data_IF_925662229717
#
_entry.id   IF_925662229717
#
_cell.length_a   1.000
_cell.length_b   1.000
_cell.length_c   1.000
_cell.angle_alpha   90.00
_cell.angle_beta   90.00
_cell.angle_gamma   90.00
#
_symmetry.space_group_name_H-M   'P 1'
#
loop_
_entity.id
_entity.type
_entity.pdbx_description
1 polymer ?
#
# COMPACT_ATOMS: atom_id res chain seq x y z
N UNK A 1 1.94 6.55 -44.78
CA UNK A 1 0.33 6.19 -43.81
C UNK A 1 1.82 5.44 -42.84
N UNK A 2 2.19 6.02 -41.40
CA UNK A 2 3.42 5.84 -40.74
C UNK A 2 1.92 4.76 -39.40
N UNK A 3 2.37 3.56 -39.21
CA UNK A 3 1.70 2.35 -38.32
C UNK A 3 1.91 3.11 -36.95
N UNK A 4 0.78 3.86 -36.28
CA UNK A 4 1.26 3.80 -34.81
C UNK A 4 1.66 2.58 -33.86
N UNK A 5 2.86 2.75 -34.05
CA UNK A 5 4.14 1.90 -33.26
C UNK A 5 2.91 1.11 -31.64
N UNK A 6 3.32 0.36 -31.53
CA UNK A 6 1.84 -0.80 -30.88
C UNK A 6 2.73 -0.73 -29.78
N UNK A 7 3.95 -0.39 -29.41
CA UNK A 7 4.73 -0.44 -28.15
C UNK A 7 4.81 0.65 -27.47
N UNK A 8 4.88 1.76 -27.82
CA UNK A 8 4.30 3.04 -27.36
C UNK A 8 2.70 3.07 -26.96
N UNK A 9 1.71 2.52 -27.52
CA UNK A 9 0.63 2.14 -26.70
C UNK A 9 0.35 1.31 -25.34
N UNK A 10 1.40 0.12 -25.55
CA UNK A 10 1.85 -0.63 -24.48
C UNK A 10 2.22 0.55 -23.50
N UNK A 11 3.27 1.08 -23.78
CA UNK A 11 4.52 1.67 -22.47
C UNK A 11 3.20 2.68 -22.27
N UNK A 12 2.25 3.51 -22.81
CA UNK A 12 1.55 4.62 -22.45
C UNK A 12 0.56 4.07 -21.44
N UNK A 13 -0.53 2.96 -21.51
CA UNK A 13 -0.95 2.29 -20.67
C UNK A 13 -0.30 1.43 -19.35
N UNK A 14 0.80 1.01 -19.28
CA UNK A 14 1.80 0.69 -18.43
C UNK A 14 1.65 2.22 -17.26
N UNK A 15 2.15 3.12 -18.13
CA UNK A 15 2.77 4.35 -17.52
C UNK A 15 0.96 5.28 -16.94
N UNK A 16 0.03 4.71 -17.41
CA UNK A 16 -0.86 5.27 -16.95
C UNK A 16 -1.75 4.62 -15.87
N UNK A 17 -1.54 3.24 -15.81
CA UNK A 17 -1.74 2.26 -14.74
C UNK A 17 -0.44 2.56 -13.25
N UNK A 18 0.36 3.44 -13.75
CA UNK A 18 1.45 3.26 -12.61
C UNK A 18 0.94 4.64 -12.17
N UNK A 19 0.55 5.71 -13.09
CA UNK A 19 -0.30 6.64 -12.71
C UNK A 19 -1.60 6.92 -11.97
N UNK A 20 -2.47 6.35 -12.37
CA UNK A 20 -3.70 5.96 -11.87
C UNK A 20 -3.72 4.90 -10.45
N UNK A 21 -2.64 4.16 -9.78
CA UNK A 21 -2.85 3.40 -8.73
C UNK A 21 -2.00 4.76 -7.77
N UNK A 22 -2.73 4.89 -6.31
CA UNK A 22 -2.80 5.87 -5.50
C UNK A 22 -1.89 5.22 -4.38
N UNK A 23 -0.85 6.05 -4.22
CA UNK A 23 0.34 6.05 -3.54
C UNK A 23 -0.33 6.31 -2.06
N UNK A 24 -0.50 5.57 -1.28
CA UNK A 24 -0.59 5.90 0.22
C UNK A 24 0.29 6.00 1.24
N UNK A 25 0.89 7.04 1.81
CA UNK A 25 2.07 7.03 2.40
C UNK A 25 1.39 7.29 4.09
N UNK A 26 1.99 6.63 5.06
CA UNK A 26 2.07 6.85 6.62
C UNK A 26 3.16 8.29 6.73
N UNK A 27 2.58 9.43 7.55
CA UNK A 27 3.52 10.45 7.81
C UNK A 27 3.70 9.96 9.43
N UNK A 28 3.47 9.14 9.80
CA UNK A 28 3.78 8.88 11.15
C UNK A 28 6.02 8.80 11.86
N UNK A 29 6.04 9.16 12.22
CA UNK A 29 7.44 8.87 12.46
C UNK A 29 8.48 9.37 11.08
N UNK A 30 7.81 9.67 10.32
CA UNK A 30 8.84 10.51 9.27
C UNK A 30 9.07 11.81 9.49
N UNK A 31 10.54 12.48 9.08
CA UNK A 31 10.86 13.81 9.30
C UNK A 31 10.20 14.62 7.98
N UNK A 32 9.35 16.06 8.24
CA UNK A 32 8.87 16.71 7.21
C UNK A 32 9.13 16.89 6.12
N UNK A 33 10.74 17.38 6.48
CA UNK A 33 11.41 18.05 5.29
C UNK A 33 11.65 16.84 4.02
N UNK A 34 12.17 15.67 4.22
CA UNK A 34 12.78 14.64 3.95
C UNK A 34 11.51 13.99 2.83
N UNK A 35 10.29 13.73 3.85
CA UNK A 35 9.20 13.44 3.06
C UNK A 35 8.60 13.96 2.13
N UNK A 36 8.60 15.49 2.42
CA UNK A 36 8.12 16.18 1.37
C UNK A 36 8.77 16.10 0.25
N UNK A 37 10.30 16.04 0.13
CA UNK A 37 11.17 15.63 -1.14
C UNK A 37 10.90 15.13 -1.80
N UNK A 38 10.53 13.66 -1.48
CA UNK A 38 10.38 12.50 -2.20
C UNK A 38 8.78 12.64 -2.67
N UNK A 39 7.92 12.92 -1.55
CA UNK A 39 6.38 13.21 -2.36
C UNK A 39 6.71 14.01 -3.29
N UNK A 40 7.16 15.15 -3.31
CA UNK A 40 7.32 16.65 -4.47
C UNK A 40 7.86 15.74 -5.64
N UNK A 41 8.81 15.06 -5.59
CA UNK A 41 9.47 13.98 -6.70
C UNK A 41 8.07 13.14 -7.52
N UNK A 42 7.58 12.26 -6.54
CA UNK A 42 6.44 11.13 -6.77
C UNK A 42 5.14 12.26 -7.36
N UNK A 43 4.86 13.58 -7.32
CA UNK A 43 4.08 14.34 -8.14
C UNK A 43 4.14 14.51 -9.27
N UNK A 44 5.43 15.35 -9.21
CA UNK A 44 6.30 15.68 -11.04
C UNK A 44 6.27 14.39 -11.77
N UNK A 45 6.82 13.14 -11.01
CA UNK A 45 6.25 12.50 -11.84
C UNK A 45 4.48 11.79 -12.45
N UNK A 46 3.87 12.42 -11.58
CA UNK A 46 2.35 12.19 -12.02
C UNK A 46 1.45 11.54 -11.25
N UNK A 47 2.48 10.81 -9.92
CA UNK A 47 1.67 9.91 -9.33
C UNK A 47 0.48 10.58 -8.43
N UNK A 48 -0.50 9.80 -8.01
CA UNK A 48 -1.64 10.69 -7.11
C UNK A 48 -0.86 10.57 -6.22
N UNK A 49 -0.87 11.45 -4.60
CA UNK A 49 0.07 11.36 -3.71
C UNK A 49 -1.23 11.38 -2.30
N UNK A 50 -0.80 10.32 -1.73
CA UNK A 50 -2.21 10.90 -0.37
C UNK A 50 -1.24 10.51 0.69
N UNK A 51 -1.41 11.42 1.94
CA UNK A 51 0.11 11.08 2.75
C UNK A 51 -1.45 11.40 4.25
N UNK A 52 -1.56 10.94 5.07
CA UNK A 52 -2.29 10.78 6.56
C UNK A 52 -1.40 11.17 7.46
N UNK A 53 -1.94 11.29 8.66
CA UNK A 53 -1.44 10.98 9.99
C UNK A 53 -0.27 12.65 9.97
N UNK A 54 -0.24 13.86 9.32
CA UNK A 54 0.19 14.66 8.81
C UNK A 54 0.81 15.29 10.33
N UNK A 55 -0.06 15.02 11.35
CA UNK A 55 -0.16 15.78 12.73
C UNK A 55 1.22 15.03 13.54
N UNK A 56 1.20 13.85 13.25
CA UNK A 56 2.25 12.70 13.95
C UNK A 56 3.92 12.79 12.97
N UNK A 57 4.02 13.90 12.14
CA UNK A 57 5.40 13.84 11.09
C UNK A 57 5.75 14.63 12.29
N UNK A 58 7.34 14.31 12.17
CA UNK A 58 8.42 14.78 12.81
C UNK A 58 9.47 15.72 12.21
N UNK A 59 9.41 16.86 13.34
CA UNK A 59 10.36 18.18 12.51
C UNK A 59 11.31 18.02 14.05
N UNK A 60 12.86 17.49 13.19
CA UNK A 60 14.05 17.82 13.77
C UNK A 60 14.43 19.36 15.39
N UNK A 61 14.74 18.93 15.84
CA UNK A 61 15.37 20.01 16.90
C UNK A 61 14.58 20.39 18.20
N UNK A 62 15.12 21.15 18.87
CA UNK A 62 14.38 21.59 20.26
C UNK A 62 12.98 22.19 19.82
N UNK A 63 11.71 22.12 20.63
CA UNK A 63 10.66 22.79 20.10
C UNK A 63 10.54 24.44 20.35
N UNK A 64 10.66 25.16 21.21
CA UNK A 64 10.97 26.23 21.03
C UNK A 64 11.59 26.55 20.31
N UNK A 65 12.41 26.36 19.44
CA UNK A 65 13.34 26.65 18.13
C UNK A 65 12.36 26.56 17.41
N UNK A 66 11.67 25.96 16.65
CA UNK A 66 10.45 25.71 15.74
C UNK A 66 9.14 26.41 16.27
N UNK A 67 8.95 26.61 16.79
CA UNK A 67 8.15 27.45 17.64
C UNK A 67 8.59 28.82 17.32
N UNK A 68 9.48 29.56 17.72
CA UNK A 68 10.09 30.64 17.51
C UNK A 68 10.49 30.84 15.81
N UNK A 69 10.73 30.02 14.66
CA UNK A 69 10.47 29.93 13.68
C UNK A 69 9.38 30.19 13.39
N UNK A 70 8.33 29.67 13.98
CA UNK A 70 6.70 29.60 13.23
C UNK A 70 6.71 31.02 13.61
N UNK A 71 6.95 31.53 14.80
CA UNK A 71 6.32 33.18 15.19
C UNK A 71 6.91 34.04 13.70
N UNK A 72 8.46 33.73 13.84
CA UNK A 72 9.20 34.42 13.03
C UNK A 72 8.09 35.16 11.29
N UNK A 73 8.04 33.90 10.95
CA UNK A 73 7.03 33.63 9.53
C UNK A 73 5.50 34.42 9.71
N UNK A 74 5.29 33.88 11.21
CA UNK A 74 3.66 34.45 11.72
C UNK A 74 3.49 36.27 11.41
N UNK A 75 5.15 36.80 12.01
CA UNK A 75 4.76 38.11 11.69
C UNK A 75 5.32 38.80 10.39
N UNK A 76 5.45 37.70 9.45
CA UNK A 76 5.60 38.35 7.81
C UNK A 76 3.72 38.35 7.48
N UNK A 77 3.60 39.50 7.42
CA UNK A 77 1.77 39.68 6.47
C UNK A 77 2.16 41.00 5.57
N UNK A 78 1.62 41.62 4.90
CA UNK A 78 1.53 42.65 4.30
C UNK A 78 1.28 43.67 4.70
N UNK A 79 1.61 45.06 4.83
CA UNK A 79 1.14 45.96 5.30
C UNK A 79 -0.20 46.56 5.43
N UNK A 80 -0.08 46.75 3.70
CA UNK A 80 -1.40 47.32 3.15
C UNK A 80 -2.87 46.48 3.04
N UNK A 81 -2.50 45.20 3.05
CA UNK A 81 -3.90 44.20 3.35
C UNK A 81 -3.21 42.91 3.75
N UNK A 82 -3.58 42.59 4.89
CA UNK A 82 -3.33 41.24 5.77
C UNK A 82 -3.92 40.20 4.72
N UNK A 83 -4.83 40.20 4.38
CA UNK A 83 -5.47 39.35 3.46
C UNK A 83 -5.14 39.09 2.43
N UNK A 84 -3.97 40.02 1.53
CA UNK A 84 -3.46 39.57 0.41
C UNK A 84 -1.52 39.04 0.71
N UNK A 85 -1.42 38.95 1.89
CA UNK A 85 -0.31 38.45 2.47
C UNK A 85 -0.19 36.78 2.40
N UNK A 86 0.81 36.50 3.03
CA UNK A 86 1.52 35.23 3.25
C UNK A 86 0.28 34.69 3.91
N UNK A 87 -0.11 33.50 3.57
CA UNK A 87 -1.38 32.56 4.35
C UNK A 87 -0.39 31.84 5.45
N UNK A 88 -0.91 31.98 6.59
CA UNK A 88 -0.63 31.40 8.40
C UNK A 88 -1.41 29.77 8.32
N UNK A 89 -1.30 29.19 7.75
CA UNK A 89 -2.09 27.34 8.00
C UNK A 89 -1.25 27.07 9.39
N UNK A 90 -2.20 26.95 10.22
CA UNK A 90 -2.45 26.59 11.59
C UNK A 90 -2.62 25.15 11.62
N UNK A 91 -4.02 24.62 10.30
CA UNK A 91 -3.62 22.62 10.80
C UNK A 91 -2.31 21.81 9.73
N UNK A 92 -1.80 20.87 10.79
CA UNK A 92 -0.88 20.19 10.57
C UNK A 92 -1.10 19.42 8.86
N UNK A 93 -2.06 19.10 8.32
CA UNK A 93 -2.30 18.68 6.78
C UNK A 93 -1.73 19.94 5.87
N UNK A 94 -2.08 21.24 6.38
CA UNK A 94 -1.73 22.36 5.64
C UNK A 94 -0.04 22.79 5.83
N UNK A 95 0.54 22.86 7.02
CA UNK A 95 1.38 23.04 7.04
C UNK A 95 2.37 22.06 6.50
N UNK A 96 2.03 20.63 6.03
CA UNK A 96 2.96 18.99 5.14
C UNK A 96 2.44 20.14 3.60
N UNK A 97 1.63 20.11 3.20
CA UNK A 97 1.02 20.89 2.02
C UNK A 97 1.35 21.93 1.99
N UNK A 98 1.86 23.19 2.43
CA UNK A 98 2.89 24.26 2.08
C UNK A 98 3.87 23.94 2.15
N UNK A 99 4.38 22.77 2.80
CA UNK A 99 6.12 22.55 2.59
C UNK A 99 6.31 21.24 1.40
N UNK A 100 5.29 20.89 0.89
CA UNK A 100 5.40 20.17 -0.29
C UNK A 100 5.12 21.16 -1.76
N UNK A 101 4.36 22.03 -1.26
CA UNK A 101 3.84 23.23 -2.53
C UNK A 101 5.08 24.06 -2.70
N UNK A 102 5.73 24.35 -1.73
CA UNK A 102 7.20 25.42 -1.49
C UNK A 102 8.08 24.05 -2.91
N UNK A 103 8.20 22.87 -2.49
CA UNK A 103 9.41 22.26 -3.54
C UNK A 103 8.96 21.93 -4.83
N UNK A 104 7.58 22.44 -5.19
CA UNK A 104 6.82 22.04 -6.65
C UNK A 104 7.06 23.11 -7.19
N UNK A 105 7.05 23.42 -8.77
CA UNK A 105 7.36 24.72 -9.49
C UNK A 105 5.71 25.16 -9.41
N UNK A 106 4.89 25.74 -8.35
CA UNK A 106 3.51 25.54 -8.37
C UNK A 106 2.93 27.03 -9.63
N UNK A 107 3.93 27.54 -9.78
CA UNK A 107 3.41 28.92 -10.75
C UNK A 107 2.89 27.92 -12.14
N UNK A 108 3.63 26.92 -12.87
CA UNK A 108 3.27 26.73 -14.11
C UNK A 108 2.44 25.62 -14.27
N UNK A 109 1.79 25.39 -15.37
CA UNK A 109 0.62 24.35 -15.54
C UNK A 109 0.99 23.20 -14.77
N UNK A 110 1.78 22.56 -15.37
CA UNK A 110 2.41 20.72 -15.04
C UNK A 110 2.45 20.78 -13.10
N UNK A 111 3.33 22.09 -12.62
CA UNK A 111 3.07 21.87 -11.16
C UNK A 111 1.76 22.24 -10.88
N UNK A 112 0.74 23.01 -11.10
CA UNK A 112 -0.44 22.95 -10.72
C UNK A 112 -1.40 21.71 -10.74
N UNK A 113 -1.19 21.01 -11.97
CA UNK A 113 -1.65 19.58 -12.03
C UNK A 113 -1.02 18.35 -10.89
N UNK A 114 0.08 18.77 -10.46
CA UNK A 114 0.82 17.84 -9.92
C UNK A 114 0.47 18.25 -8.24
N UNK A 115 0.33 19.32 -7.89
CA UNK A 115 0.08 19.97 -6.36
C UNK A 115 -1.23 19.55 -6.45
N UNK A 116 -2.70 19.17 -8.13
CA UNK A 116 -3.95 18.82 -7.13
C UNK A 116 -3.80 17.17 -7.15
N UNK A 117 -3.27 16.38 -7.22
CA UNK A 117 -2.46 15.12 -7.25
C UNK A 117 -2.50 14.84 -5.81
N UNK A 118 -2.01 16.04 -5.06
CA UNK A 118 -1.26 15.69 -3.43
C UNK A 118 -2.91 15.72 -2.58
N UNK A 119 -2.75 14.68 -1.72
CA UNK A 119 -4.01 14.55 -0.79
C UNK A 119 -3.23 14.46 0.93
N UNK A 120 -3.88 15.07 1.36
CA UNK A 120 -3.48 15.19 2.76
C UNK A 120 -4.37 15.42 3.68
N UNK A 121 -3.68 14.32 5.12
CA UNK A 121 -5.25 14.31 6.17
C UNK A 121 -4.30 14.11 7.32
N UNK A 122 -4.87 14.46 8.48
CA UNK A 122 -4.87 14.28 9.84
C UNK A 122 -5.97 13.16 10.37
N UNK A 123 -4.55 12.36 11.21
CA UNK A 123 -5.25 11.04 11.19
C UNK A 123 -5.29 10.45 10.17
N UNK A 124 -6.45 8.90 10.42
CA UNK A 124 -6.59 8.54 8.88
C UNK A 124 -8.23 8.29 8.54
N UNK A 125 -8.44 8.57 7.60
CA UNK A 125 -9.27 8.85 6.79
C UNK A 125 -10.15 7.64 6.86
N UNK A 126 -11.48 7.55 7.31
CA UNK A 126 -12.59 6.20 7.25
C UNK A 126 -11.50 5.31 5.53
N UNK A 127 -12.08 6.14 4.59
CA UNK A 127 -11.57 5.69 3.43
C UNK A 127 -10.23 5.10 2.99
N UNK A 128 -8.99 4.98 3.72
CA UNK A 128 -7.81 4.59 4.17
C UNK A 128 -7.50 3.92 5.14
N UNK A 129 -8.69 3.67 6.36
CA UNK A 129 -8.62 2.67 7.47
C UNK A 129 -7.68 1.45 6.92
N UNK A 130 -8.45 0.47 5.75
CA UNK A 130 -8.42 -0.65 5.42
C UNK A 130 -7.43 -0.72 4.17
N UNK A 131 -6.87 0.15 4.02
CA UNK A 131 -5.74 0.13 2.63
C UNK A 131 -4.25 0.04 3.70
N UNK A 132 -3.35 -0.85 2.46
CA UNK A 132 -2.29 -0.96 2.90
C UNK A 132 -1.45 0.36 2.42
N UNK A 133 -0.64 1.12 3.76
CA UNK A 133 0.04 2.24 3.48
C UNK A 133 1.29 1.50 3.73
N UNK A 134 2.24 2.61 2.65
CA UNK A 134 3.78 1.99 2.36
C UNK A 134 4.21 3.50 3.82
N UNK A 135 5.32 2.96 3.95
CA UNK A 135 6.71 4.04 4.29
C UNK A 135 7.57 4.53 3.96
N UNK A 136 8.71 5.20 4.03
CA UNK A 136 9.20 6.04 3.22
C UNK A 136 10.20 5.87 4.31
N UNK A 137 11.80 5.01 3.90
CA UNK A 137 12.56 4.71 4.61
C UNK A 137 13.95 5.50 4.98
N UNK A 138 13.79 6.64 3.44
CA UNK A 138 14.23 7.92 3.34
C UNK A 138 14.70 9.05 4.35
N UNK A 139 13.09 8.76 4.73
CA UNK A 139 12.43 10.16 5.71
C UNK A 139 11.98 9.48 6.82
N UNK A 140 12.25 8.21 7.37
CA UNK A 140 12.03 7.54 8.76
C UNK A 140 13.09 8.47 9.91
N UNK A 141 12.48 9.17 10.94
CA UNK A 141 13.26 9.95 11.76
C UNK A 141 14.15 8.76 12.33
N UNK A 142 14.15 7.51 12.59
CA UNK A 142 14.43 6.32 13.72
C UNK A 142 15.61 6.41 12.48
N UNK A 143 15.75 6.18 11.42
CA UNK A 143 16.74 6.09 10.58
C UNK A 143 17.60 7.15 10.48
N UNK A 144 17.13 8.10 9.99
CA UNK A 144 17.89 9.56 9.22
C UNK A 144 18.04 10.17 11.00
N UNK A 145 17.96 10.61 11.85
CA UNK A 145 18.42 11.17 12.99
C UNK A 145 18.80 10.07 13.65
N UNK A 146 19.94 10.70 14.72
CA UNK A 146 20.73 10.06 15.97
C UNK A 146 19.39 10.10 17.36
N UNK A 147 19.66 8.94 18.05
CA UNK A 147 18.67 8.89 19.25
C UNK A 147 18.44 9.80 20.01
N UNK A 148 19.32 10.68 20.10
CA UNK A 148 20.18 12.04 21.47
C UNK A 148 19.27 12.77 21.04
N UNK A 149 19.03 13.06 19.73
CA UNK A 149 18.76 14.56 18.49
C UNK A 149 17.40 14.98 19.58
N UNK A 150 17.03 15.93 19.11
CA UNK A 150 15.39 16.48 20.06
C UNK A 150 14.54 16.65 18.92
N UNK A 151 13.37 16.09 18.89
CA UNK A 151 12.71 16.34 18.26
C UNK A 151 11.07 16.73 18.64
N UNK A 152 10.17 17.11 17.74
CA UNK A 152 8.89 17.44 18.09
C UNK A 152 7.69 16.74 17.00
N UNK A 153 6.80 16.58 17.23
CA UNK A 153 5.92 16.40 15.80
C UNK A 153 5.25 17.66 15.63
N UNK A 154 4.40 17.85 14.37
CA UNK A 154 3.70 18.70 13.66
C UNK A 154 2.36 19.02 14.35
N UNK A 155 1.85 17.56 14.79
CA UNK A 155 0.66 18.31 15.55
C UNK A 155 1.01 19.21 16.90
N UNK A 156 2.41 18.95 18.00
CA UNK A 156 2.25 19.62 19.08
C UNK A 156 2.60 21.05 18.66
N UNK A 157 3.17 21.23 17.69
CA UNK A 157 3.71 22.86 17.03
C UNK A 157 2.21 23.59 15.99
N UNK A 158 1.25 22.21 15.88
CA UNK A 158 0.27 23.27 15.65
C UNK A 158 -0.69 23.68 16.52
N UNK A 159 -1.26 22.43 17.49
CA UNK A 159 -2.30 22.86 18.81
C UNK A 159 -1.88 24.37 19.57
N UNK A 160 -0.22 24.38 19.71
CA UNK A 160 0.37 25.41 20.22
C UNK A 160 0.12 26.61 19.58
N UNK A 161 -0.13 26.79 18.40
CA UNK A 161 -0.08 28.13 17.19
C UNK A 161 -1.81 28.25 16.60
N UNK A 162 -2.68 27.43 17.43
CA UNK A 162 -3.96 27.27 17.56
C UNK A 162 -4.76 26.76 16.67
N UNK A 163 -3.92 25.16 16.80
CA UNK A 163 -5.16 24.44 15.80
C UNK A 163 -6.08 23.57 17.23
N UNK A 164 -6.96 23.72 16.63
CA UNK A 164 -8.33 23.17 18.15
C UNK A 164 -8.37 22.17 17.91
N UNK A 165 -8.32 20.98 16.44
CA UNK A 165 -9.01 19.64 16.02
C UNK A 165 -7.57 18.80 16.86
N UNK A 166 -6.86 19.23 17.85
CA UNK A 166 -5.81 17.71 18.01
C UNK A 166 -6.84 16.94 18.99
N UNK A 167 -6.93 17.55 19.93
CA UNK A 167 -8.17 16.31 20.91
C UNK A 167 -9.24 15.69 20.09
N UNK A 168 -9.82 16.66 19.14
CA UNK A 168 -10.98 15.77 18.18
C UNK A 168 -10.45 14.40 17.46
N UNK A 169 -8.98 14.63 16.88
CA UNK A 169 -8.55 14.00 16.08
C UNK A 169 -7.94 12.57 17.09
N UNK A 170 -7.05 13.03 17.86
CA UNK A 170 -7.03 12.04 19.67
C UNK A 170 -8.03 10.67 19.44
N UNK A 171 -9.48 11.27 19.85
CA UNK A 171 -10.24 10.65 19.98
C UNK A 171 -11.04 9.90 19.26
N UNK A 172 -10.75 10.25 18.07
CA UNK A 172 -11.14 9.13 16.38
C UNK A 172 -10.14 8.08 16.31
N UNK A 173 -8.77 8.62 16.02
CA UNK A 173 -7.82 7.81 16.05
C UNK A 173 -7.57 6.59 17.26
N UNK A 174 -8.41 6.99 18.30
CA UNK A 174 -8.21 5.94 19.65
C UNK A 174 -9.14 4.60 18.77
N UNK A 175 -10.43 5.47 18.63
CA UNK A 175 -11.68 4.69 18.51
C UNK A 175 -11.39 3.92 17.16
N UNK A 176 -10.42 4.19 16.21
CA UNK A 176 -9.84 3.34 15.04
C UNK A 176 -8.67 2.23 15.75
N UNK A 177 -8.05 2.61 16.70
CA UNK A 177 -7.22 1.74 16.75
C UNK A 177 -7.87 0.61 17.68
N UNK A 178 -8.42 0.49 18.89
CA UNK A 178 -9.46 -0.06 19.23
C UNK A 178 -10.50 -1.32 17.95
N UNK A 179 -11.11 -0.65 17.30
CA UNK A 179 -11.53 -1.79 16.25
C UNK A 179 -10.09 -2.68 15.26
N UNK A 180 -9.53 -1.92 15.15
CA UNK A 180 -8.08 -2.35 14.76
C UNK A 180 -7.50 -3.77 15.61
N UNK A 181 -7.33 -2.99 16.90
CA UNK A 181 -6.59 -4.15 17.36
C UNK A 181 -8.14 -5.62 17.67
N UNK A 182 -9.11 -5.18 17.80
CA UNK A 182 -9.86 -6.66 17.43
C UNK A 182 -9.93 -6.92 16.80
N UNK A 183 -9.33 -6.26 15.02
CA UNK A 183 -9.75 -7.14 13.91
C UNK A 183 -8.54 -7.79 13.44
N UNK A 184 -7.29 -7.31 14.29
CA UNK A 184 -6.00 -7.88 14.38
C UNK A 184 -6.12 -9.36 14.86
N UNK A 185 -6.60 -9.30 16.37
CA UNK A 185 -6.52 -10.08 17.20
C UNK A 185 -7.52 -11.54 16.35
N UNK A 186 -8.28 -10.97 15.90
CA UNK A 186 -9.58 -11.96 14.87
C UNK A 186 -8.36 -12.67 13.91
N UNK A 187 -7.86 -11.74 13.21
CA UNK A 187 -7.04 -12.29 11.84
C UNK A 187 -5.78 -12.86 12.42
N UNK A 188 -4.87 -12.79 13.46
CA UNK A 188 -3.90 -13.63 13.97
C UNK A 188 -4.09 -15.21 14.43
N UNK A 189 -5.46 -15.40 14.91
CA UNK A 189 -6.12 -16.35 15.32
C UNK A 189 -6.58 -17.14 14.15
N UNK A 190 -6.97 -16.48 13.04
CA UNK A 190 -7.24 -17.33 11.97
C UNK A 190 -5.85 -17.71 10.77
N UNK A 191 -5.13 -16.54 11.14
CA UNK A 191 -3.96 -17.06 10.35
C UNK A 191 -3.01 -18.59 11.27
N UNK A 192 -3.15 -18.11 12.72
CA UNK A 192 -2.83 -19.63 13.46
C UNK A 192 -3.30 -21.19 13.11
N UNK A 193 -5.02 -20.82 12.91
CA UNK A 193 -5.79 -21.95 12.85
C UNK A 193 -5.39 -22.37 11.31
N UNK A 194 -4.98 -21.74 10.38
CA UNK A 194 -5.11 -21.92 9.02
C UNK A 194 -3.93 -22.94 8.83
N UNK A 195 -2.77 -22.12 9.92
CA UNK A 195 -1.48 -22.70 9.79
C UNK A 195 -1.71 -24.49 10.42
N UNK A 196 -2.39 -24.38 11.80
CA UNK A 196 -2.49 -25.56 12.28
C UNK A 196 -3.34 -26.69 11.13
N UNK A 197 -4.04 -26.70 10.63
CA UNK A 197 -4.94 -27.05 9.36
C UNK A 197 -4.01 -27.71 8.21
N UNK A 198 -3.37 -26.70 7.83
CA UNK A 198 -2.36 -27.09 6.65
C UNK A 198 -1.12 -27.88 7.17
N UNK A 199 -1.09 -28.07 8.09
CA UNK A 199 0.13 -28.87 8.66
C UNK A 199 -0.40 -30.27 9.39
N UNK A 200 -2.24 -30.04 9.57
CA UNK A 200 -2.94 -31.51 9.58
C UNK A 200 -2.72 -32.27 8.67
N UNK A 201 -3.42 -30.67 7.63
CA UNK A 201 -3.81 -32.09 6.09
C UNK A 201 -2.32 -32.39 5.36
N UNK A 202 -1.57 -32.17 5.42
CA UNK A 202 0.06 -32.54 5.12
C UNK A 202 0.08 -33.83 5.69
N UNK A 203 0.48 -33.85 6.84
CA UNK A 203 0.43 -35.43 7.82
C UNK A 203 -0.72 -36.43 7.21
N UNK A 204 -2.35 -35.84 7.08
CA UNK A 204 -3.05 -36.71 6.42
C UNK A 204 -2.74 -37.26 5.37
N UNK A 205 -2.47 -36.28 4.17
CA UNK A 205 -1.87 -37.03 2.97
C UNK A 205 -0.72 -37.43 2.51
N UNK A 206 0.23 -37.16 3.21
CA UNK A 206 1.74 -38.10 3.62
C UNK A 206 0.86 -39.75 4.03
N UNK A 207 -0.03 -39.48 5.03
CA UNK A 207 -0.34 -41.14 5.85
C UNK A 207 -0.73 -41.54 4.56
N UNK A 208 -1.92 -40.76 3.90
CA UNK A 208 -2.54 -41.95 2.70
C UNK A 208 -1.94 -42.09 1.69
N UNK A 209 -0.36 -41.16 1.03
CA UNK A 209 0.26 -41.76 0.39
C UNK A 209 0.82 -43.01 0.31
N UNK A 210 1.53 -43.25 1.54
CA UNK A 210 2.04 -44.04 2.21
C UNK A 210 1.16 -45.24 2.44
N UNK A 211 0.03 -45.14 2.84
CA UNK A 211 -1.08 -46.18 2.42
C UNK A 211 -1.03 -46.86 0.80
N UNK A 212 -1.49 -46.15 0.26
CA UNK A 212 -1.38 -46.44 -1.16
C UNK A 212 -0.40 -47.27 -1.64
N UNK A 213 1.16 -46.90 -1.76
CA UNK A 213 2.12 -47.01 -1.91
C UNK A 213 2.28 -48.32 -1.08
N UNK A 214 1.92 -49.35 0.09
CA UNK A 214 1.82 -50.07 0.78
C UNK A 214 0.65 -51.19 -0.31
N UNK A 215 -0.25 -50.75 -0.37
CA UNK A 215 -1.58 -51.16 -1.27
C UNK A 215 -0.85 -51.80 -2.65
N UNK A 216 -0.59 -50.91 -3.27
CA UNK A 216 0.09 -51.28 -4.43
C UNK A 216 1.49 -52.37 -4.29
N UNK A 217 2.34 -51.98 -3.67
CA UNK A 217 3.15 -52.77 -3.34
C UNK A 217 2.93 -54.06 -3.12
N UNK A 218 1.83 -54.35 -2.31
CA UNK A 218 1.08 -56.08 -1.87
C UNK A 218 -0.36 -56.45 -3.17
N UNK A 219 -0.43 -55.48 -3.96
CA UNK A 219 -1.08 -56.03 -4.79
C UNK A 219 0.28 -56.74 -5.96
N UNK A 220 1.02 -55.47 -6.28
CA UNK A 220 2.27 -56.05 -6.77
C UNK A 220 2.83 -57.74 -6.65
N UNK A 221 3.50 -57.68 -5.37
CA UNK A 221 3.23 -59.06 -4.88
C UNK A 221 2.07 -59.92 -4.94
N UNK A 222 0.57 -60.16 -4.67
CA UNK A 222 -0.09 -61.24 -4.58
C UNK A 222 -0.18 -61.10 -6.37
N UNK A 223 0.08 -60.65 -7.24
CA UNK A 223 -0.14 -60.75 -9.04
C UNK A 223 1.64 -61.52 -9.68
N UNK A 224 2.65 -61.42 -8.45
CA UNK A 224 3.76 -62.21 -8.64
C UNK A 224 3.42 -63.70 -8.04
N UNK A 225 2.71 -63.85 -6.76
CA UNK A 225 2.41 -65.32 -6.50
C UNK A 225 1.68 -65.99 -7.17
N UNK A 226 0.59 -65.41 -8.07
CA UNK A 226 -0.52 -66.17 -8.99
C UNK A 226 0.18 -66.69 -9.74
N UNK A 227 1.33 -66.94 -10.46
CA UNK A 227 1.31 -67.31 -11.26
C UNK A 227 1.29 -67.19 -12.71
N UNK A 228 1.76 -66.32 -13.38
CA UNK A 228 1.81 -65.72 -14.47
C UNK A 228 1.71 -67.09 -15.84
N UNK A 229 1.09 -67.86 -15.98
CA UNK A 229 0.96 -68.39 -17.40
C UNK A 229 0.87 -67.49 -18.21
N UNK A 230 1.85 -67.30 -19.62
CA UNK A 230 1.73 -66.10 -20.57
C UNK A 230 0.57 -66.46 -21.21
N UNK A 231 -0.73 -66.43 -21.18
CA UNK A 231 -1.91 -66.39 -22.56
C UNK A 231 -1.00 -65.72 -23.80
N UNK A 232 -0.42 -65.94 -24.90
CA UNK A 232 -0.16 -64.61 -25.54
C UNK A 232 -1.17 -64.05 -25.73
N UNK A 233 -0.81 -62.57 -25.85
CA UNK A 233 -1.84 -61.62 -25.96
C UNK A 233 -2.55 -61.73 -27.59
N UNK A 234 -3.40 -61.90 -27.30
CA UNK A 234 -4.63 -61.58 -28.36
C UNK A 234 -4.72 -60.47 -29.28
N UNK A 235 -4.25 -60.27 -30.77
CA UNK A 235 -3.91 -59.38 -31.37
C UNK A 235 -5.53 -58.23 -31.46
N UNK A 236 -4.87 -56.99 -31.41
CA UNK A 236 -5.89 -55.75 -30.87
C UNK A 236 -7.20 -56.07 -32.01
N UNK A 237 -8.59 -56.55 -31.93
CA UNK A 237 -9.38 -56.09 -32.80
C UNK A 237 -9.48 -55.00 -33.69
N UNK A 238 -9.73 -54.63 -35.04
CA UNK A 238 -9.75 -53.01 -35.02
C UNK A 238 -10.95 -52.76 -34.40
N UNK A 239 -10.82 -51.11 -34.14
CA UNK A 239 -11.78 -50.70 -33.16
C UNK A 239 -12.77 -50.12 -34.57
N UNK A 240 -13.83 -50.33 -34.81
CA UNK A 240 -14.90 -49.84 -35.00
C UNK A 240 -15.02 -48.45 -34.58
N UNK A 241 -14.54 -47.58 -35.82
CA UNK A 241 -14.86 -46.16 -35.65
C UNK A 241 -16.24 -45.67 -35.31
N UNK A 242 -16.75 -45.53 -34.27
CA UNK A 242 -18.09 -45.08 -34.61
C UNK A 242 -17.81 -43.17 -34.72
N UNK A 243 -18.79 -42.98 -36.10
CA UNK A 243 -18.73 -41.75 -36.06
C UNK A 243 -18.49 -40.29 -35.52
N UNK A 244 -17.88 -39.67 -35.05
CA UNK A 244 -17.99 -38.16 -34.52
C UNK A 244 -19.31 -37.69 -34.70
N UNK A 245 -19.67 -37.53 -33.56
CA UNK A 245 -21.24 -36.37 -33.63
C UNK A 245 -20.81 -34.94 -33.50
N UNK A 246 -20.98 -34.45 -34.64
CA UNK A 246 -20.64 -33.01 -34.66
C UNK A 246 -20.81 -32.33 -33.45
N UNK A 247 -20.07 -30.99 -33.34
CA UNK A 247 -20.17 -30.32 -32.14
C UNK A 247 -21.40 -28.60 -32.80
N UNK A 248 -22.09 -28.24 -32.32
CA UNK A 248 -22.85 -26.91 -32.91
C UNK A 248 -21.92 -25.79 -32.90
N UNK A 249 -21.87 -25.32 -34.32
CA UNK A 249 -21.24 -23.92 -34.04
C UNK A 249 -22.22 -23.35 -34.02
N UNK A 250 -21.36 -22.08 -32.97
CA UNK A 250 -21.62 -21.08 -32.18
C UNK A 250 -21.90 -19.88 -33.18
N UNK A 251 -22.85 -19.49 -33.76
CA UNK A 251 -22.82 -18.19 -34.70
C UNK A 251 -22.70 -17.01 -34.29
N UNK A 252 -21.13 -16.25 -34.79
CA UNK A 252 -21.36 -15.09 -34.61
C UNK A 252 -22.47 -13.50 -34.52
N UNK A 253 -23.13 -13.22 -34.08
CA UNK A 253 -23.28 -11.81 -34.56
C UNK A 253 -23.38 -10.54 -33.65
#
# INVERSE_FOLDING_TARGET
MAEPDMDNKAVKEVSDYVSRRKLVIDGEGHLKGRLASVVAKALLLGRVVVVYNCDKICITGKFKRSKLKWFKFWGQRCNVNPARGPFHYRAPKAIFYRCVRGMVPRKTLRGRKAIRNLKVYEGIPPKYAKTTSLVVPCAMRVLNCRPDYKWHTIGKLSSDVGWKYGPVINKLNRKREEKERIALKKKLKIKQLKYISRVQTRRDTSKLEKKIRKTINQAHFKTFDQGYTLKPAAKPKPKKTKASKAAPKIAAK
#
